data_IF_201987292754
#
_entry.id   IF_201987292754
#
_cell.length_a   1.000
_cell.length_b   1.000
_cell.length_c   1.000
_cell.angle_alpha   90.00
_cell.angle_beta   90.00
_cell.angle_gamma   90.00
#
_symmetry.space_group_name_H-M   'P 1'
#
loop_
_entity.id
_entity.type
_entity.pdbx_description
1 polymer ?
#
# COMPACT_ATOMS: atom_id res chain seq x y z
N UNK A 1 0.07 38.71 6.05
CA UNK A 1 1.54 37.48 5.87
C UNK A 1 0.56 36.24 6.53
N UNK A 2 0.27 35.03 5.72
CA UNK A 2 0.24 34.06 6.45
C UNK A 2 1.25 33.33 7.36
N UNK A 3 1.21 33.33 7.87
CA UNK A 3 1.98 32.47 9.12
C UNK A 3 2.46 31.28 8.75
N UNK A 4 3.72 30.99 8.63
CA UNK A 4 4.19 29.51 7.86
C UNK A 4 3.72 28.56 8.57
N UNK A 5 3.31 27.20 8.01
CA UNK A 5 2.32 26.01 8.33
C UNK A 5 3.68 25.26 8.33
N UNK A 6 4.16 25.22 9.48
CA UNK A 6 5.25 23.84 9.96
C UNK A 6 4.41 22.38 9.83
N UNK A 7 5.34 21.46 9.30
CA UNK A 7 4.39 20.00 9.48
C UNK A 7 4.68 19.78 10.75
N UNK A 8 3.43 18.86 11.51
CA UNK A 8 3.63 18.53 12.84
C UNK A 8 4.55 17.41 12.90
N UNK A 9 5.81 17.91 13.05
CA UNK A 9 6.63 17.08 13.63
C UNK A 9 6.27 16.30 15.05
N UNK A 10 6.91 15.06 15.53
CA UNK A 10 6.77 14.72 16.67
C UNK A 10 7.55 15.54 18.14
N UNK A 11 7.31 15.94 18.84
CA UNK A 11 8.08 16.77 20.01
C UNK A 11 9.11 16.25 19.94
N UNK A 12 10.16 17.18 21.13
CA UNK A 12 11.51 16.80 20.79
C UNK A 12 11.42 15.64 21.94
N UNK A 13 12.41 14.41 21.74
CA UNK A 13 12.49 13.06 22.54
C UNK A 13 10.79 12.43 22.84
N UNK A 14 10.33 12.25 21.82
CA UNK A 14 8.76 11.31 21.08
C UNK A 14 9.54 11.20 19.70
N UNK A 15 9.32 9.83 19.96
CA UNK A 15 9.24 9.14 19.39
C UNK A 15 8.04 8.92 18.11
N UNK A 16 7.94 9.53 16.38
CA UNK A 16 6.91 9.67 15.58
C UNK A 16 5.66 8.26 15.79
N UNK A 17 4.43 8.35 15.66
CA UNK A 17 4.29 6.98 15.05
C UNK A 17 4.53 7.11 13.55
N UNK A 18 5.09 5.62 13.32
CA UNK A 18 4.69 4.44 12.04
C UNK A 18 4.01 4.11 11.33
N UNK A 19 4.37 4.49 10.33
CA UNK A 19 3.24 3.62 9.24
C UNK A 19 3.90 3.57 8.21
N UNK A 20 2.75 1.88 7.32
CA UNK A 20 4.11 1.46 6.07
C UNK A 20 3.30 1.41 4.86
N UNK A 21 3.50 1.98 4.02
CA UNK A 21 2.70 1.80 2.36
C UNK A 21 3.02 0.75 2.20
N UNK A 22 2.57 -1.02 1.61
CA UNK A 22 2.67 -2.31 0.75
C UNK A 22 2.14 -1.72 -0.46
N UNK A 23 2.97 -0.59 -1.72
CA UNK A 23 2.64 -0.68 -2.83
C UNK A 23 3.37 -0.40 -4.03
N UNK A 24 2.96 -0.40 -4.87
CA UNK A 24 3.72 -0.28 -6.14
C UNK A 24 3.93 1.50 -6.63
N UNK A 25 5.50 1.79 -7.02
CA UNK A 25 5.85 2.83 -7.19
C UNK A 25 5.02 3.61 -8.34
N UNK A 26 4.92 4.89 -8.32
CA UNK A 26 4.44 6.58 -9.49
C UNK A 26 5.56 6.51 -9.76
N UNK A 27 6.01 6.59 -10.72
CA UNK A 27 7.44 7.55 -11.07
C UNK A 27 6.72 9.03 -11.82
N UNK A 28 5.55 9.53 -12.02
CA UNK A 28 5.41 10.59 -12.29
C UNK A 28 4.84 11.65 -10.57
N UNK A 29 4.58 10.01 -9.35
CA UNK A 29 5.02 10.79 -8.28
C UNK A 29 3.63 11.26 -7.69
N UNK A 30 2.41 11.05 -8.42
CA UNK A 30 0.78 11.16 -8.30
C UNK A 30 -0.07 10.41 -7.70
N UNK A 31 0.51 9.01 -7.37
CA UNK A 31 -0.12 8.55 -6.88
C UNK A 31 1.24 6.85 -6.25
N UNK A 32 0.95 5.98 -5.50
CA UNK A 32 1.45 4.73 -5.20
C UNK A 32 2.53 5.20 -3.58
N UNK A 33 3.31 4.84 -3.65
CA UNK A 33 4.26 5.06 -2.56
C UNK A 33 4.84 6.38 -2.38
N UNK A 34 4.83 7.15 -3.62
CA UNK A 34 5.11 8.52 -3.90
C UNK A 34 4.40 9.35 -2.98
N UNK A 35 3.21 9.24 -3.24
CA UNK A 35 2.28 9.79 -2.71
C UNK A 35 1.51 9.43 -1.59
N UNK A 36 1.56 8.46 -0.78
CA UNK A 36 1.60 7.46 0.61
C UNK A 36 2.86 8.58 1.45
N UNK A 37 4.14 8.68 0.62
CA UNK A 37 5.24 8.99 1.56
C UNK A 37 4.86 10.66 2.15
N UNK A 38 4.71 11.22 0.89
CA UNK A 38 3.90 12.55 1.00
C UNK A 38 2.99 12.61 2.52
N UNK A 39 1.85 12.16 2.23
CA UNK A 39 0.65 12.29 3.30
C UNK A 39 1.35 11.81 4.04
N UNK A 40 1.77 10.68 4.66
CA UNK A 40 2.68 10.36 6.02
C UNK A 40 3.31 11.36 6.43
N UNK A 41 4.03 12.08 5.44
CA UNK A 41 5.16 13.28 5.96
C UNK A 41 4.19 14.56 6.72
N UNK A 42 3.43 14.88 5.77
CA UNK A 42 2.41 16.26 6.48
C UNK A 42 1.19 15.81 7.51
N UNK A 43 1.25 14.93 7.83
CA UNK A 43 0.59 14.06 9.11
C UNK A 43 1.51 14.13 9.91
N UNK A 44 2.57 14.39 9.55
CA UNK A 44 4.01 14.27 10.68
C UNK A 44 4.30 12.74 11.40
N UNK A 45 3.90 11.34 10.35
CA UNK A 45 4.30 10.09 10.94
C UNK A 45 5.59 9.74 10.14
N UNK A 46 6.22 8.69 10.74
CA UNK A 46 7.22 8.39 10.05
C UNK A 46 6.82 7.21 9.03
N UNK A 47 6.95 7.46 7.85
CA UNK A 47 6.36 6.34 6.29
C UNK A 47 7.98 5.19 6.34
N UNK A 48 7.75 4.23 6.51
CA UNK A 48 8.11 2.45 6.09
C UNK A 48 7.47 2.57 4.72
N UNK A 49 8.31 1.72 3.77
CA UNK A 49 7.71 1.45 2.45
C UNK A 49 8.39 0.08 2.50
N UNK A 50 7.36 -0.76 1.78
CA UNK A 50 7.70 -2.23 0.96
C UNK A 50 6.75 -1.89 -0.51
N UNK A 51 8.07 -1.89 -1.56
CA UNK A 51 7.95 -1.86 -2.64
C UNK A 51 7.80 -3.13 -3.69
N UNK A 52 6.27 -3.22 -3.89
CA UNK A 52 5.91 -4.05 -4.47
C UNK A 52 5.83 -4.85 -6.25
N UNK A 53 5.84 -3.35 -6.81
CA UNK A 53 6.16 -3.36 -8.32
C UNK A 53 6.90 -1.78 -8.67
N UNK A 54 7.61 -1.37 -9.60
CA UNK A 54 8.17 -0.56 -10.05
C UNK A 54 8.00 -0.10 -11.00
N UNK A 55 6.67 1.34 -11.68
CA UNK A 55 5.87 1.71 -12.91
C UNK A 55 6.86 2.27 -13.81
N UNK A 56 6.50 2.37 -14.57
CA UNK A 56 6.95 3.43 -15.95
C UNK A 56 5.59 4.26 -16.24
N UNK A 57 5.04 5.23 -15.61
CA UNK A 57 3.96 5.41 -15.54
C UNK A 57 4.44 7.27 -15.30
N UNK A 58 3.61 8.24 -16.05
CA UNK A 58 3.23 9.42 -16.07
C UNK A 58 1.48 10.17 -15.73
N UNK A 59 1.56 11.25 -15.91
CA UNK A 59 0.03 12.06 -15.39
C UNK A 59 -0.94 11.74 -16.98
N UNK A 60 -0.29 11.12 -17.72
CA UNK A 60 -1.24 10.49 -18.84
C UNK A 60 -1.81 8.95 -18.86
N UNK A 61 -0.59 8.15 -18.09
CA UNK A 61 -0.96 6.36 -17.82
C UNK A 61 0.01 5.78 -17.61
N UNK A 62 0.22 4.48 -17.19
CA UNK A 62 1.01 3.43 -17.34
C UNK A 62 1.41 2.90 -18.31
N UNK A 63 2.63 3.31 -18.65
CA UNK A 63 3.63 2.49 -20.21
C UNK A 63 3.91 1.24 -19.50
N UNK A 64 4.26 0.61 -18.05
CA UNK A 64 4.52 -1.12 -17.56
C UNK A 64 4.97 -0.62 -16.66
N UNK A 65 4.64 -2.15 -15.52
CA UNK A 65 6.02 -2.16 -14.95
C UNK A 65 6.45 -3.15 -14.93
N UNK A 66 7.47 -3.31 -13.56
CA UNK A 66 8.27 -4.59 -13.55
C UNK A 66 7.97 -4.94 -11.72
N UNK A 67 7.52 -6.10 -11.72
CA UNK A 67 7.32 -6.91 -9.91
C UNK A 67 8.86 -7.01 -9.42
N UNK A 68 8.41 -6.95 -7.92
CA UNK A 68 9.15 -6.78 -7.03
C UNK A 68 9.34 -8.65 -6.85
N UNK A 69 10.68 -8.99 -7.02
CA UNK A 69 10.68 -10.54 -6.49
C UNK A 69 9.96 -10.68 -4.73
N UNK A 70 9.20 -12.22 -4.82
CA UNK A 70 8.46 -12.13 -3.54
C UNK A 70 9.25 -12.29 -2.37
N UNK A 71 10.56 -12.95 -2.65
CA UNK A 71 11.06 -12.81 -1.22
C UNK A 71 11.53 -11.60 -1.08
N UNK A 72 12.07 -10.60 -1.73
CA UNK A 72 12.40 -8.87 -1.53
C UNK A 72 11.16 -8.63 -0.88
N UNK A 73 10.19 -8.61 -1.27
CA UNK A 73 8.56 -7.47 -1.31
C UNK A 73 8.92 -8.28 0.54
N UNK A 74 8.28 -10.06 0.90
CA UNK A 74 8.22 -10.37 2.41
C UNK A 74 9.30 -10.06 3.09
N UNK A 75 10.81 -9.93 2.85
CA UNK A 75 12.04 -9.26 3.55
C UNK A 75 11.54 -7.67 3.77
N UNK A 76 11.02 -6.62 3.02
CA UNK A 76 11.12 -5.72 3.31
C UNK A 76 10.37 -5.38 4.35
N UNK A 77 8.94 -6.21 4.54
CA UNK A 77 7.98 -6.28 5.22
C UNK A 77 8.94 -6.85 6.63
N UNK A 78 9.61 -7.43 6.79
CA UNK A 78 9.96 -8.28 7.71
C UNK A 78 10.94 -7.56 8.31
N UNK A 79 12.22 -6.75 7.58
CA UNK A 79 12.97 -5.96 7.78
C UNK A 79 12.74 -4.57 8.86
N UNK A 80 11.10 -4.44 8.41
CA UNK A 80 10.59 -2.78 8.94
C UNK A 80 9.72 -3.35 10.28
N UNK A 81 9.11 -4.08 10.49
CA UNK A 81 8.51 -4.71 11.42
C UNK A 81 9.59 -5.44 12.23
N UNK A 82 10.50 -5.96 11.88
CA UNK A 82 11.49 -6.63 13.19
C UNK A 82 12.10 -5.74 14.41
N UNK A 83 12.37 -4.47 13.32
CA UNK A 83 13.65 -3.28 14.14
C UNK A 83 12.53 -2.22 14.25
N UNK A 84 12.09 -0.93 13.35
CA UNK A 84 11.56 -0.14 13.66
C UNK A 84 9.64 -0.12 13.79
N UNK A 85 9.07 -1.04 13.89
CA UNK A 85 7.96 -1.73 14.01
C UNK A 85 7.13 -0.64 13.62
N UNK A 86 5.92 -0.76 13.37
CA UNK A 86 4.76 0.38 12.87
C UNK A 86 3.36 0.05 13.41
N UNK A 87 2.82 0.90 13.45
CA UNK A 87 1.55 1.03 14.20
C UNK A 87 0.06 1.38 13.47
N UNK A 88 0.29 1.24 12.02
CA UNK A 88 -0.72 1.10 10.73
C UNK A 88 -0.12 0.77 9.70
N UNK A 89 -0.71 0.05 8.60
CA UNK A 89 -0.35 -0.33 7.19
C UNK A 89 -1.68 0.23 6.28
N UNK A 90 -0.82 0.23 5.21
CA UNK A 90 -1.68 0.12 4.11
C UNK A 90 -1.31 -0.55 3.13
N UNK A 91 -2.19 -1.10 2.23
CA UNK A 91 -2.04 -2.03 0.59
C UNK A 91 -2.27 -1.22 -0.25
N UNK A 92 -1.98 -0.51 -1.15
CA UNK A 92 -2.22 -0.38 -2.57
C UNK A 92 -1.69 -1.07 -3.38
N UNK A 93 -1.51 -1.00 -5.30
CA UNK A 93 -1.00 -1.86 -5.90
C UNK A 93 -0.23 -2.68 -5.59
N UNK A 94 -0.55 -4.11 -5.87
CA UNK A 94 -0.29 -5.62 -5.79
C UNK A 94 -0.17 -6.48 -6.54
N UNK A 95 -0.67 -5.90 -8.35
CA UNK A 95 -0.40 -6.31 -9.19
C UNK A 95 -0.41 -7.81 -9.81
N UNK A 96 -0.09 -8.86 -8.69
CA UNK A 96 -0.24 -10.04 -9.21
C UNK A 96 -0.75 -10.69 -7.37
N UNK A 97 -1.77 -12.26 -8.04
CA UNK A 97 -2.05 -12.74 -6.87
C UNK A 97 -1.22 -13.75 -6.11
N UNK A 98 0.20 -13.41 -6.73
CA UNK A 98 1.32 -14.40 -5.97
C UNK A 98 1.88 -13.18 -5.26
N UNK A 99 1.69 -12.23 -5.41
CA UNK A 99 2.40 -11.03 -4.61
C UNK A 99 1.28 -10.43 -3.03
N UNK A 100 0.00 -10.88 -3.89
CA UNK A 100 -0.83 -10.72 -2.79
C UNK A 100 -1.01 -12.04 -1.69
N UNK A 101 -0.77 -12.96 -2.46
CA UNK A 101 -0.59 -14.30 -1.10
C UNK A 101 0.62 -14.02 -0.38
N UNK A 102 1.76 -13.44 -0.91
CA UNK A 102 2.94 -13.23 0.08
C UNK A 102 2.69 -12.09 0.97
N UNK A 103 2.39 -10.93 0.76
CA UNK A 103 1.92 -9.92 1.48
C UNK A 103 0.90 -10.85 2.98
N UNK A 104 -0.17 -11.57 2.48
CA UNK A 104 -1.12 -11.46 3.22
C UNK A 104 -0.55 -12.78 4.08
N UNK A 105 0.41 -13.53 3.60
CA UNK A 105 1.48 -14.78 4.37
C UNK A 105 2.77 -14.05 5.59
N UNK A 106 2.85 -12.87 4.75
CA UNK A 106 4.19 -12.62 5.64
C UNK A 106 3.15 -11.39 7.19
N UNK A 107 2.38 -10.40 6.80
CA UNK A 107 1.35 -10.33 7.41
C UNK A 107 0.76 -10.91 8.61
N UNK A 108 0.28 -12.24 8.11
CA UNK A 108 0.01 -13.42 9.49
C UNK A 108 1.19 -13.53 10.26
N UNK A 109 2.69 -14.13 9.41
CA UNK A 109 3.54 -14.97 10.12
C UNK A 109 4.24 -14.04 11.34
N UNK A 110 4.44 -12.57 10.98
CA UNK A 110 4.66 -11.76 11.25
C UNK A 110 3.99 -10.98 12.93
N UNK A 111 2.65 -11.77 12.86
CA UNK A 111 1.91 -11.56 14.17
C UNK A 111 1.25 -9.81 13.64
N UNK A 112 1.30 -9.43 12.45
CA UNK A 112 0.48 -8.06 12.85
C UNK A 112 -0.97 -7.99 12.71
N UNK A 113 -1.02 -9.27 11.97
CA UNK A 113 -3.28 -9.61 11.95
C UNK A 113 -3.47 -9.75 13.38
N UNK A 114 -4.51 -8.68 13.28
CA UNK A 114 -5.18 -8.05 14.81
C UNK A 114 -4.54 -7.52 15.63
N UNK A 115 -3.31 -6.84 15.29
CA UNK A 115 -2.29 -5.89 16.08
C UNK A 115 -2.19 -4.85 15.53
N UNK A 116 -1.97 -4.90 14.35
CA UNK A 116 -2.05 -3.57 13.81
C UNK A 116 -3.01 -3.06 12.74
N UNK A 117 -4.01 -2.25 12.64
CA UNK A 117 -4.44 -1.87 11.83
C UNK A 117 -3.83 -2.03 10.16
N UNK A 118 -4.90 -2.68 8.98
CA UNK A 118 -4.58 -2.53 7.85
C UNK A 118 -5.45 -2.11 6.89
N UNK A 119 -5.50 -0.97 6.14
CA UNK A 119 -6.30 -0.91 5.21
C UNK A 119 -5.36 -0.98 3.80
N UNK A 120 -6.94 -1.29 3.15
CA UNK A 120 -6.59 -2.71 2.20
C UNK A 120 -7.62 -1.50 0.82
N UNK A 121 -6.47 -0.86 0.27
CA UNK A 121 -6.93 0.12 -1.51
C UNK A 121 -7.06 -1.07 -2.08
N UNK A 122 -7.91 -1.93 -2.80
CA UNK A 122 -7.71 -2.89 -3.89
C UNK A 122 -7.63 -2.50 -5.20
N UNK A 123 -6.76 -1.75 -5.45
CA UNK A 123 -6.53 -0.90 -6.66
C UNK A 123 -6.41 -1.85 -7.85
N UNK A 124 -7.34 -1.85 -8.58
CA UNK A 124 -7.64 -2.79 -9.13
C UNK A 124 -7.00 -2.14 -11.23
N UNK A 125 -7.44 -0.86 -11.08
CA UNK A 125 -7.08 -0.23 -12.61
C UNK A 125 -6.44 1.53 -12.31
N UNK A 126 -5.68 1.79 -13.19
CA UNK A 126 -5.35 3.29 -13.32
C UNK A 126 -6.31 4.33 -13.23
N UNK A 127 -6.82 5.83 -13.15
CA UNK A 127 -7.73 6.49 -13.21
C UNK A 127 -7.88 6.91 -14.39
N UNK A 128 -6.88 5.78 -15.72
CA UNK A 128 -7.06 6.28 -16.98
C UNK A 128 -7.60 4.82 -17.18
N UNK A 129 -7.94 3.61 -16.62
CA UNK A 129 -8.56 2.24 -16.53
C UNK A 129 -7.53 1.43 -17.21
N UNK A 130 -5.84 1.56 -16.85
CA UNK A 130 -4.79 0.62 -17.26
C UNK A 130 -5.28 -0.30 -16.14
N UNK A 131 -5.03 -1.56 -16.79
CA UNK A 131 -5.59 -2.56 -15.90
C UNK A 131 -3.92 -3.02 -14.77
N UNK A 132 -3.96 -2.55 -13.65
CA UNK A 132 -3.21 -2.62 -12.61
C UNK A 132 -3.36 -3.87 -11.69
N UNK A 133 -4.14 -5.18 -11.90
CA UNK A 133 -4.13 -5.89 -11.78
C UNK A 133 -4.71 -7.00 -12.27
N UNK A 134 -3.89 -7.90 -12.21
CA UNK A 134 -4.36 -9.57 -13.05
C UNK A 134 -5.76 -9.69 -12.73
N UNK A 135 -6.58 -10.37 -13.73
CA UNK A 135 -8.03 -10.79 -13.63
C UNK A 135 -7.88 -12.18 -12.13
N UNK A 136 -7.17 -12.69 -12.34
CA UNK A 136 -6.99 -13.78 -11.42
C UNK A 136 -6.77 -13.23 -9.89
N UNK A 137 -6.12 -11.93 -9.22
CA UNK A 137 -5.74 -11.59 -8.30
C UNK A 137 -7.23 -11.15 -7.67
N UNK A 138 -8.11 -10.66 -8.71
CA UNK A 138 -9.04 -10.11 -7.52
C UNK A 138 -9.63 -11.23 -6.73
N UNK A 139 -9.88 -12.14 -6.80
CA UNK A 139 -9.64 -13.26 -5.78
C UNK A 139 -9.24 -13.64 -4.53
N UNK A 140 -7.83 -13.37 -5.15
CA UNK A 140 -6.62 -13.56 -3.96
C UNK A 140 -6.84 -12.23 -3.03
N UNK A 141 -7.57 -11.27 -3.90
CA UNK A 141 -7.85 -9.76 -2.69
C UNK A 141 -8.44 -10.51 -2.27
N UNK A 142 -10.16 -10.61 -2.46
CA UNK A 142 -11.08 -11.13 -1.36
C UNK A 142 -10.75 -12.26 -0.63
N UNK A 143 -9.92 -13.11 -0.92
CA UNK A 143 -9.77 -14.67 0.12
C UNK A 143 -8.80 -14.24 0.81
N UNK A 144 -7.50 -13.74 0.44
CA UNK A 144 -6.51 -13.24 1.73
C UNK A 144 -6.36 -11.90 2.37
N UNK A 145 -6.87 -10.70 1.44
CA UNK A 145 -6.22 -9.67 1.98
C UNK A 145 -7.70 -8.85 2.55
N UNK A 146 -8.91 -8.94 2.28
CA UNK A 146 -10.04 -9.16 3.12
C UNK A 146 -10.24 -8.98 4.09
N UNK A 147 -9.70 -10.75 4.65
CA UNK A 147 -9.90 -11.19 5.63
C UNK A 147 -8.88 -10.49 6.82
N UNK A 148 -7.82 -9.61 6.69
CA UNK A 148 -7.13 -9.33 7.26
C UNK A 148 -6.78 -7.75 7.10
N UNK A 149 -8.01 -7.26 6.50
CA UNK A 149 -8.13 -5.42 6.66
C UNK A 149 -8.94 -5.19 8.02
N UNK A 150 -8.86 -4.29 8.33
CA UNK A 150 -9.44 -3.54 9.35
C UNK A 150 -10.52 -1.94 8.57
N UNK A 151 -9.99 -1.91 7.80
CA UNK A 151 -10.59 -0.75 6.90
C UNK A 151 -10.29 -1.52 4.84
N UNK A 152 -11.63 -1.24 4.14
CA UNK A 152 -11.39 -1.15 2.66
C UNK A 152 -11.94 0.05 1.99
N UNK A 153 -11.25 0.33 1.42
CA UNK A 153 -11.45 1.60 0.76
C UNK A 153 -11.67 1.87 -1.02
N UNK A 154 -12.56 0.65 -1.53
CA UNK A 154 -12.66 0.48 -2.57
C UNK A 154 -13.55 1.70 -3.34
N UNK A 155 -13.07 2.52 -4.55
CA UNK A 155 -13.32 2.85 -5.42
C UNK A 155 -15.28 2.09 -6.12
N UNK A 156 -16.17 3.40 -6.88
CA UNK A 156 -17.19 2.55 -7.46
C UNK A 156 -17.12 1.43 -8.79
N UNK A 157 -15.88 1.47 -9.04
CA UNK A 157 -15.70 0.75 -9.84
C UNK A 157 -15.11 -0.30 -9.64
N UNK A 158 -13.95 -0.56 -8.66
CA UNK A 158 -14.08 -1.58 -7.54
C UNK A 158 -14.55 -2.31 -7.09
N UNK A 159 -15.92 -1.33 -6.11
CA UNK A 159 -16.89 -1.86 -5.76
C UNK A 159 -17.36 -3.41 -6.87
N UNK A 160 -17.58 -2.56 -7.85
CA UNK A 160 -18.80 -3.17 -8.71
C UNK A 160 -17.68 -4.51 -9.53
N UNK A 161 -16.47 -4.49 -9.18
CA UNK A 161 -15.60 -5.68 -9.61
C UNK A 161 -16.02 -7.25 -8.76
N UNK A 162 -15.64 -6.06 -7.10
CA UNK A 162 -15.16 -6.81 -5.76
C UNK A 162 -16.60 -7.64 -5.40
N UNK A 163 -17.76 -6.88 -5.78
CA UNK A 163 -18.99 -8.01 -5.67
C UNK A 163 -19.79 -8.57 -6.43
N UNK A 164 -19.76 -8.62 -7.79
CA UNK A 164 -20.03 -9.29 -8.96
C UNK A 164 -21.26 -8.55 -9.28
N UNK A 165 -21.56 -7.38 -8.92
CA UNK A 165 -22.91 -6.54 -9.45
C UNK A 165 -22.58 -5.74 -10.51
N UNK A 166 -23.57 -6.44 -11.81
CA UNK A 166 -23.91 -4.97 -13.04
C UNK A 166 -24.17 -3.26 -12.68
#
# INVERSE_FOLDING_TARGET
>A
MTEPRYLPLAQPGQTPLRVMTIAGSDSGGGAGIQADMRTFAMLGVHGCVAVTAVTVQNSVGVKGFHEIPLDVIAGQIIAVTEDIGIQAAKTGMLASSEIIATVAETWRTQGLHGTVPLVVDPVCASMHGDPLLHPSALNAVRAELFPLATLVTPNLDEVRLLVDVD
#
